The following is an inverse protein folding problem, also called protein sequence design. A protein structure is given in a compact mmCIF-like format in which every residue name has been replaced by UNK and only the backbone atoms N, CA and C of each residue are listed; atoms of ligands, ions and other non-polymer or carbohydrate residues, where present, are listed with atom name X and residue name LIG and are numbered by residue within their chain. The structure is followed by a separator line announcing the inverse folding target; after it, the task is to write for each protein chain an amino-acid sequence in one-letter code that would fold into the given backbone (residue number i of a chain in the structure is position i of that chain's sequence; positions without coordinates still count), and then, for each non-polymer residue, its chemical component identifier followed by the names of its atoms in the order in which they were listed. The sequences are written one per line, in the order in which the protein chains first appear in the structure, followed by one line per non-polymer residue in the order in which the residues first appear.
data_IF_130716578574
#
_entry.id   IF_130716578574
#
_cell.length_a   1.000
_cell.length_b   1.000
_cell.length_c   1.000
_cell.angle_alpha   90.00
_cell.angle_beta   90.00
_cell.angle_gamma   90.00
#
_symmetry.space_group_name_H-M   'P 1'
#
loop_
_entity.id
_entity.type
_entity.pdbx_description
1 polymer ?
#
# COMPACT_ATOMS: atom_id res chain seq x y z
N UNK A 1 71.08 -45.50 -21.68
CA UNK A 1 70.69 -47.00 -20.89
C UNK A 1 69.48 -47.00 -20.11
N UNK A 2 68.17 -47.32 -20.60
CA UNK A 2 67.18 -47.89 -20.30
C UNK A 2 65.99 -48.23 -21.05
N UNK A 3 65.58 -49.40 -21.70
CA UNK A 3 64.94 -49.66 -22.48
C UNK A 3 63.50 -49.34 -22.06
N UNK A 4 62.48 -49.40 -23.01
CA UNK A 4 61.02 -48.86 -23.72
C UNK A 4 60.22 -50.49 -23.63
N UNK A 5 59.95 -50.98 -22.86
CA UNK A 5 59.16 -52.22 -22.88
C UNK A 5 57.79 -52.00 -22.93
N UNK A 6 57.09 -52.24 -24.60
CA UNK A 6 55.73 -52.31 -24.97
C UNK A 6 54.39 -52.80 -24.59
N UNK A 7 53.87 -52.86 -23.65
CA UNK A 7 53.03 -53.76 -23.80
C UNK A 7 51.22 -53.72 -24.34
N UNK A 8 51.57 -54.70 -25.60
CA UNK A 8 50.37 -54.45 -26.07
C UNK A 8 49.17 -55.59 -25.59
N UNK A 9 48.25 -54.87 -25.36
CA UNK A 9 46.94 -55.72 -24.72
C UNK A 9 45.94 -56.14 -25.91
N UNK A 10 45.52 -56.99 -26.22
CA UNK A 10 44.96 -57.31 -27.44
C UNK A 10 43.54 -57.52 -26.67
N UNK A 11 42.38 -56.60 -26.72
CA UNK A 11 41.21 -56.76 -26.28
C UNK A 11 39.93 -57.18 -27.14
N UNK A 12 39.70 -58.48 -26.99
CA UNK A 12 38.52 -58.86 -28.18
C UNK A 12 36.96 -58.37 -27.41
N UNK A 13 36.55 -57.86 -28.49
CA UNK A 13 34.93 -57.18 -28.60
C UNK A 13 34.23 -58.59 -28.23
N UNK A 14 33.57 -58.66 -27.37
CA UNK A 14 31.99 -59.24 -27.54
C UNK A 14 31.17 -58.63 -27.22
N UNK A 15 30.08 -58.18 -28.58
CA UNK A 15 28.69 -57.42 -28.43
C UNK A 15 27.69 -58.47 -27.96
N UNK A 16 27.58 -58.06 -26.63
CA UNK A 16 26.15 -58.39 -26.11
C UNK A 16 25.20 -57.37 -26.64
N UNK A 17 23.69 -57.69 -27.44
CA UNK A 17 22.71 -57.23 -27.73
C UNK A 17 22.22 -56.88 -26.86
N UNK A 18 22.07 -55.55 -26.31
CA UNK A 18 21.00 -55.02 -25.38
C UNK A 18 19.68 -54.46 -25.78
N UNK A 19 18.76 -55.72 -25.24
CA UNK A 19 17.52 -54.44 -26.09
C UNK A 19 16.93 -53.63 -25.66
N UNK A 20 16.94 -52.49 -26.75
CA UNK A 20 16.73 -51.20 -26.55
C UNK A 20 15.17 -51.24 -25.28
N UNK A 21 15.22 -50.80 -24.46
CA UNK A 21 14.00 -50.55 -24.10
C UNK A 21 13.71 -48.73 -24.38
N UNK A 22 13.23 -48.44 -25.74
CA UNK A 22 12.58 -47.40 -25.86
C UNK A 22 11.38 -46.63 -24.61
N UNK A 23 11.79 -46.47 -23.55
CA UNK A 23 11.26 -45.59 -22.29
C UNK A 23 10.94 -44.21 -23.00
N UNK A 24 9.38 -44.40 -23.72
CA UNK A 24 8.98 -43.30 -24.35
C UNK A 24 8.70 -41.48 -22.96
N UNK A 25 9.97 -41.60 -22.30
CA UNK A 25 9.60 -40.51 -21.45
C UNK A 25 8.77 -39.32 -22.32
N UNK A 26 7.31 -39.70 -21.68
CA UNK A 26 6.46 -38.59 -21.95
C UNK A 26 7.07 -37.32 -21.19
N UNK A 27 7.49 -36.15 -21.42
CA UNK A 27 8.22 -34.96 -20.93
C UNK A 27 6.35 -34.79 -20.62
N UNK A 28 5.70 -34.65 -19.48
CA UNK A 28 4.77 -33.84 -18.91
C UNK A 28 5.47 -32.71 -18.40
N UNK A 29 5.79 -32.11 -19.32
CA UNK A 29 6.11 -30.19 -19.34
C UNK A 29 5.37 -29.91 -18.30
N UNK A 30 5.13 -29.85 -17.16
CA UNK A 30 4.45 -29.10 -15.86
C UNK A 30 4.63 -27.96 -15.95
N UNK A 31 4.10 -27.05 -16.93
CA UNK A 31 4.50 -25.44 -16.55
C UNK A 31 3.81 -25.27 -15.32
N UNK A 32 4.44 -25.14 -14.47
CA UNK A 32 4.40 -24.68 -13.13
C UNK A 32 3.98 -22.99 -13.14
N UNK A 33 2.78 -22.56 -13.55
CA UNK A 33 2.61 -20.74 -13.32
C UNK A 33 3.41 -20.43 -11.80
N UNK A 34 4.21 -19.48 -12.64
CA UNK A 34 4.87 -18.74 -11.63
C UNK A 34 3.74 -17.99 -10.60
N UNK A 35 3.73 -18.24 -9.21
CA UNK A 35 3.00 -17.36 -8.16
C UNK A 35 3.37 -16.39 -8.39
N UNK A 36 2.13 -15.52 -8.40
CA UNK A 36 2.15 -14.05 -9.02
C UNK A 36 0.71 -13.72 -7.87
N UNK A 37 1.78 -12.54 -6.91
CA UNK A 37 1.26 -12.08 -5.61
C UNK A 37 1.00 -10.38 -6.45
N UNK A 38 -0.75 -10.75 -5.63
CA UNK A 38 -1.58 -9.37 -5.75
C UNK A 38 -0.88 -7.84 -5.07
N UNK A 39 -0.17 -7.54 -6.01
CA UNK A 39 0.28 -5.91 -5.18
C UNK A 39 -0.70 -4.68 -5.43
N UNK A 40 -1.51 -4.82 -4.20
CA UNK A 40 -2.10 -3.21 -4.55
C UNK A 40 -1.15 -1.61 -4.70
N UNK A 41 -1.58 -0.59 -4.97
CA UNK A 41 -1.20 0.34 -4.86
C UNK A 41 -2.36 1.68 -4.28
N UNK A 42 -1.64 2.35 -3.08
CA UNK A 42 -2.75 3.96 -2.79
C UNK A 42 -1.26 4.87 -2.63
N UNK A 43 -1.84 5.74 -3.34
CA UNK A 43 -1.33 6.74 -3.35
C UNK A 43 -1.55 8.34 -2.51
N UNK A 44 -0.76 8.84 -2.14
CA UNK A 44 -1.39 10.13 -0.90
C UNK A 44 -0.73 11.19 -1.34
N UNK A 45 -1.02 12.43 -1.31
CA UNK A 45 -0.68 13.96 -1.22
C UNK A 45 -0.58 14.22 0.23
N UNK A 46 0.26 14.15 0.92
CA UNK A 46 0.63 15.08 2.04
C UNK A 46 1.46 16.17 2.28
N UNK A 47 1.75 16.71 1.21
CA UNK A 47 2.60 17.84 1.04
C UNK A 47 1.75 19.03 0.62
N UNK A 48 1.71 20.15 1.91
CA UNK A 48 1.09 20.84 2.44
C UNK A 48 1.30 22.37 1.47
N UNK A 49 -0.19 22.68 1.22
CA UNK A 49 -0.51 24.05 0.13
C UNK A 49 -1.46 23.58 -0.91
N UNK A 50 -1.28 24.21 -1.99
CA UNK A 50 -2.11 23.92 -3.08
C UNK A 50 -1.60 23.13 -4.00
N UNK A 51 -0.42 22.71 -4.06
CA UNK A 51 -0.18 21.72 -5.00
C UNK A 51 -0.93 20.32 -5.02
N UNK A 52 -1.31 20.23 -6.42
CA UNK A 52 -2.43 19.10 -7.48
C UNK A 52 -1.61 18.05 -7.80
N UNK A 53 -0.80 16.77 -7.17
CA UNK A 53 0.08 15.55 -7.96
C UNK A 53 -1.02 15.04 -8.99
N UNK A 54 -0.37 14.76 -10.08
CA UNK A 54 -0.52 13.47 -11.18
C UNK A 54 -0.02 12.26 -10.98
N UNK A 55 0.67 11.28 -10.71
CA UNK A 55 1.01 10.40 -10.92
C UNK A 55 0.87 9.30 -12.09
N UNK A 56 2.03 9.13 -12.48
CA UNK A 56 2.45 8.25 -14.04
C UNK A 56 3.66 7.28 -13.96
N UNK A 57 3.34 6.32 -14.21
CA UNK A 57 4.32 5.03 -14.68
C UNK A 57 4.37 4.64 -16.24
N UNK A 58 5.62 4.84 -16.52
CA UNK A 58 5.88 4.74 -18.17
C UNK A 58 5.15 5.71 -18.79
N UNK A 59 4.36 6.85 -18.99
CA UNK A 59 4.01 7.49 -19.82
C UNK A 59 2.57 7.38 -19.36
N UNK A 60 1.82 6.25 -18.38
CA UNK A 60 0.51 6.17 -18.36
C UNK A 60 -0.28 6.82 -17.14
N UNK A 61 -1.40 7.85 -16.73
CA UNK A 61 -1.78 8.17 -15.51
C UNK A 61 -2.36 7.27 -14.68
N UNK A 62 -1.51 7.01 -13.62
CA UNK A 62 -2.43 6.22 -12.48
C UNK A 62 -3.43 6.83 -11.84
N UNK A 63 -3.57 8.50 -11.33
CA UNK A 63 -4.19 9.01 -10.89
C UNK A 63 -4.78 10.02 -11.11
N UNK A 64 -6.01 10.34 -11.34
CA UNK A 64 -6.51 11.59 -12.10
C UNK A 64 -6.11 12.85 -11.62
N UNK A 65 -5.88 13.13 -10.09
CA UNK A 65 -5.43 14.12 -9.57
C UNK A 65 -5.39 13.78 -8.36
N UNK A 66 -4.45 14.18 -7.42
CA UNK A 66 -3.64 14.24 -6.05
C UNK A 66 -4.05 15.34 -4.88
N UNK A 67 -5.11 15.65 -4.76
CA UNK A 67 -4.55 17.47 -4.06
C UNK A 67 -4.18 17.17 -2.84
N UNK A 68 -4.17 18.48 -2.02
CA UNK A 68 -3.52 17.80 -0.37
C UNK A 68 -4.76 17.57 0.44
N UNK A 69 -4.24 16.59 1.35
CA UNK A 69 -4.69 15.13 2.03
C UNK A 69 -5.74 14.08 1.46
N UNK A 70 -5.69 14.02 0.21
CA UNK A 70 -6.46 13.33 -0.78
C UNK A 70 -5.93 11.70 -0.97
N UNK A 71 -5.80 10.52 -0.92
CA UNK A 71 -5.35 9.11 -1.33
C UNK A 71 -6.50 8.75 -2.23
N UNK A 72 -5.55 8.32 -3.40
CA UNK A 72 -6.25 6.82 -4.12
C UNK A 72 -5.42 5.74 -4.22
N UNK A 73 -6.65 5.10 -4.74
CA UNK A 73 -6.13 3.61 -5.15
C UNK A 73 -5.98 3.68 -6.16
N UNK A 74 -5.07 3.35 -7.05
CA UNK A 74 -4.97 3.15 -8.48
C UNK A 74 -5.20 1.66 -8.72
N UNK A 75 -6.16 1.98 -10.07
CA UNK A 75 -6.99 0.82 -10.14
C UNK A 75 -6.79 0.06 -11.16
N UNK A 76 -4.97 0.40 -11.89
CA UNK A 76 -4.85 -0.35 -12.90
C UNK A 76 -4.86 -1.92 -13.10
N UNK A 77 -5.20 -2.13 -14.19
CA UNK A 77 -4.48 -3.89 -14.48
C UNK A 77 -3.38 -4.03 -14.60
N UNK A 78 -2.05 -3.70 -14.32
CA UNK A 78 -0.80 -3.13 -14.53
C UNK A 78 -0.18 -3.98 -13.14
N UNK A 79 0.02 -5.12 -12.83
CA UNK A 79 0.53 -5.39 -11.73
C UNK A 79 2.11 -4.77 -11.19
N UNK A 80 2.40 -3.93 -10.38
CA UNK A 80 3.57 -2.88 -9.49
C UNK A 80 4.71 -4.19 -9.34
N UNK A 81 6.16 -3.50 -10.40
CA UNK A 81 6.92 -4.57 -10.25
C UNK A 81 8.41 -3.88 -9.66
N UNK A 82 9.06 -4.46 -9.37
CA UNK A 82 10.67 -3.93 -8.94
C UNK A 82 11.36 -3.79 -10.08
N UNK A 83 11.82 -2.59 -9.58
CA UNK A 83 12.41 -1.47 -10.84
C UNK A 83 11.41 -0.45 -11.81
N UNK A 84 9.89 -0.71 -11.19
CA UNK A 84 9.24 0.51 -11.44
C UNK A 84 9.03 1.78 -10.99
N UNK A 85 9.00 2.64 -12.30
CA UNK A 85 9.01 3.73 -11.57
C UNK A 85 7.90 5.11 -11.83
N UNK A 86 7.43 5.62 -10.59
CA UNK A 86 6.41 6.47 -10.37
C UNK A 86 6.52 7.66 -10.36
N UNK A 87 5.80 8.32 -11.51
CA UNK A 87 6.78 10.24 -11.54
C UNK A 87 5.35 10.66 -10.82
N UNK A 88 5.94 11.90 -10.09
CA UNK A 88 4.75 12.34 -9.36
C UNK A 88 5.02 14.07 -9.94
N UNK A 89 4.27 14.59 -10.93
CA UNK A 89 3.97 15.37 -11.59
C UNK A 89 3.44 17.01 -10.86
N UNK A 90 3.52 18.01 -10.47
CA UNK A 90 2.92 18.96 -9.95
C UNK A 90 3.06 20.21 -11.07
N UNK A 91 2.22 20.90 -11.04
CA UNK A 91 2.54 22.57 -11.77
C UNK A 91 3.64 22.73 -11.76
N UNK A 92 3.94 23.48 -10.05
CA UNK A 92 4.76 24.48 -10.17
C UNK A 92 6.02 23.92 -9.45
N UNK A 93 5.87 22.43 -9.25
CA UNK A 93 7.35 21.57 -8.66
C UNK A 93 7.81 21.10 -9.63
N UNK A 94 9.63 20.47 -9.87
CA UNK A 94 10.05 19.80 -10.84
C UNK A 94 9.35 18.56 -10.07
N UNK A 95 9.27 17.63 -11.29
CA UNK A 95 9.21 16.33 -11.34
C UNK A 95 9.83 15.41 -10.35
N UNK A 96 8.83 14.74 -9.41
CA UNK A 96 9.79 13.96 -8.33
C UNK A 96 9.20 12.68 -8.79
N UNK A 97 10.39 11.46 -8.32
CA UNK A 97 9.83 10.05 -8.59
C UNK A 97 10.01 9.22 -7.57
N UNK A 98 9.79 7.99 -7.41
CA UNK A 98 10.00 7.36 -6.60
C UNK A 98 9.71 5.92 -7.17
N UNK A 99 10.95 4.76 -6.93
CA UNK A 99 11.19 3.43 -7.57
C UNK A 99 10.79 2.74 -6.54
N UNK A 100 10.47 1.45 -7.03
CA UNK A 100 9.98 0.22 -5.98
C UNK A 100 11.39 -0.74 -5.94
N UNK A 101 11.67 -0.47 -5.09
CA UNK A 101 13.26 -1.43 -5.07
C UNK A 101 12.95 -2.37 -4.63
N UNK A 102 11.98 -2.85 -3.75
CA UNK A 102 11.54 -4.11 -3.30
C UNK A 102 10.18 -4.28 -2.99
N UNK A 103 9.56 -6.05 -3.28
CA UNK A 103 8.26 -6.36 -3.39
C UNK A 103 8.17 -7.35 -2.44
N UNK A 104 7.33 -7.45 -1.58
CA UNK A 104 6.99 -8.91 -0.63
C UNK A 104 6.44 -10.33 -1.90
N UNK A 105 7.08 -11.58 -1.39
CA UNK A 105 6.49 -12.58 -1.99
C UNK A 105 4.92 -12.88 -1.52
N UNK A 106 4.07 -12.06 -0.82
CA UNK A 106 2.88 -12.41 -0.72
C UNK A 106 2.22 -10.72 -0.95
N UNK A 107 0.66 -11.02 -1.12
CA UNK A 107 -0.44 -10.49 -1.47
C UNK A 107 -0.17 -9.06 -0.75
N UNK A 108 -0.34 -7.70 -0.79
CA UNK A 108 0.27 -6.46 -0.19
C UNK A 108 -0.46 -5.42 -0.31
N UNK A 109 -0.32 -4.24 0.25
CA UNK A 109 -0.69 -3.01 0.02
C UNK A 109 0.22 -2.15 0.06
N UNK A 110 0.67 -1.58 -0.94
CA UNK A 110 1.77 -0.35 -0.71
C UNK A 110 1.43 0.98 -1.02
N UNK A 111 1.50 1.61 0.21
CA UNK A 111 0.90 2.76 0.62
C UNK A 111 2.64 3.84 -0.26
N UNK A 112 2.06 5.03 -0.61
CA UNK A 112 3.23 5.78 -1.16
C UNK A 112 2.78 7.46 -0.88
N UNK A 113 3.39 7.89 0.29
CA UNK A 113 2.63 9.54 0.75
C UNK A 113 3.81 10.22 0.32
N UNK A 114 3.31 11.08 -0.59
CA UNK A 114 4.36 12.20 -1.15
C UNK A 114 4.37 13.57 0.06
N UNK A 115 5.40 14.00 0.58
CA UNK A 115 5.17 14.85 1.25
C UNK A 115 6.18 16.16 0.77
N UNK A 116 6.32 17.44 1.91
CA UNK A 116 7.59 18.56 1.94
C UNK A 116 9.11 17.75 2.27
N UNK A 117 10.04 17.81 1.67
CA UNK A 117 11.43 17.31 2.79
C UNK A 117 11.24 18.29 4.01
N UNK A 118 11.77 19.44 3.59
CA UNK A 118 11.71 20.31 4.54
C UNK A 118 11.13 21.91 4.81
N UNK A 119 11.31 22.57 5.86
CA UNK A 119 10.60 23.54 6.07
C UNK A 119 11.01 24.98 5.07
N UNK A 120 12.60 24.74 4.47
CA UNK A 120 13.43 25.75 4.17
C UNK A 120 13.40 25.60 2.59
N UNK A 121 12.86 24.84 2.06
CA UNK A 121 12.88 24.00 0.59
C UNK A 121 11.48 23.67 0.24
N UNK A 122 10.93 24.22 -1.11
CA UNK A 122 10.18 23.38 -1.91
C UNK A 122 10.23 21.71 -2.47
N UNK A 123 11.46 21.15 -1.59
CA UNK A 123 12.05 19.69 -2.18
C UNK A 123 10.63 18.61 -1.70
N UNK A 124 10.85 17.91 -2.89
CA UNK A 124 9.67 17.16 -2.81
C UNK A 124 10.38 15.79 -2.17
N UNK A 125 9.65 14.93 -1.06
CA UNK A 125 10.25 13.73 -0.05
C UNK A 125 9.56 12.76 -0.36
N UNK A 126 9.93 11.53 -0.15
CA UNK A 126 8.92 10.46 -0.09
C UNK A 126 8.59 9.50 0.93
N UNK A 127 7.06 8.94 1.62
CA UNK A 127 7.36 7.95 2.72
C UNK A 127 6.85 6.79 2.24
N UNK A 128 7.06 5.69 2.22
CA UNK A 128 6.31 4.33 2.05
C UNK A 128 6.01 3.26 3.01
N UNK A 129 5.10 2.37 3.26
CA UNK A 129 4.56 1.30 3.83
C UNK A 129 3.82 0.09 3.24
N UNK A 130 4.53 -1.01 3.63
CA UNK A 130 3.72 -2.14 2.93
C UNK A 130 3.19 -3.08 4.18
N UNK A 131 1.90 -3.09 3.81
CA UNK A 131 0.85 -3.84 4.71
C UNK A 131 0.64 -5.35 4.00
N UNK A 132 1.01 -6.27 5.36
CA UNK A 132 0.73 -7.70 4.46
C UNK A 132 -0.96 -7.79 4.18
N UNK A 133 -1.56 -8.44 3.50
CA UNK A 133 -2.98 -9.30 4.07
C UNK A 133 -2.63 -10.15 5.17
N UNK A 134 -4.11 -9.36 5.74
CA UNK A 134 -4.75 -9.81 7.36
C UNK A 134 -5.79 -9.98 7.42
N UNK A 135 -6.28 -10.50 8.84
CA UNK A 135 -7.95 -10.46 9.10
C UNK A 135 -8.08 -9.46 9.66
N UNK A 136 -7.29 -8.88 10.63
CA UNK A 136 -7.27 -7.55 11.39
C UNK A 136 -7.34 -6.05 10.69
N UNK A 137 -7.96 -5.44 11.10
CA UNK A 137 -7.61 -4.00 10.25
C UNK A 137 -6.07 -3.45 11.02
N UNK A 138 -5.51 -3.21 10.08
CA UNK A 138 -3.86 -2.78 10.05
C UNK A 138 -3.92 -1.25 9.99
N UNK A 139 -3.65 -0.31 11.05
CA UNK A 139 -2.63 1.41 10.73
C UNK A 139 -1.37 1.10 11.29
N UNK A 140 -0.89 1.99 10.54
CA UNK A 140 0.27 2.83 10.31
C UNK A 140 0.57 3.99 10.17
N UNK A 141 1.46 4.86 11.06
CA UNK A 141 1.30 6.17 11.87
C UNK A 141 2.51 6.83 11.17
N UNK A 142 2.25 7.61 10.39
CA UNK A 142 3.72 8.49 9.61
C UNK A 142 3.30 9.86 10.25
N UNK A 143 4.61 10.20 10.07
CA UNK A 143 4.85 12.03 10.34
C UNK A 143 5.37 12.50 9.30
N UNK A 144 4.47 13.59 8.60
CA UNK A 144 5.11 14.01 7.35
C UNK A 144 4.79 15.74 7.72
N UNK A 145 4.70 16.09 8.91
CA UNK A 145 4.45 17.21 9.06
C UNK A 145 6.40 18.25 9.14
N UNK A 146 6.13 18.84 8.68
CA UNK A 146 7.41 19.86 8.36
C UNK A 146 7.67 20.96 9.34
N UNK A 147 8.10 20.82 10.63
CA UNK A 147 8.41 21.90 11.56
C UNK A 147 8.68 21.70 12.88
N UNK A 148 8.93 22.20 13.78
CA UNK A 148 9.44 22.10 15.25
C UNK A 148 8.27 21.94 16.46
N UNK A 149 6.84 21.62 16.08
CA UNK A 149 5.95 21.62 16.84
C UNK A 149 6.23 19.79 17.01
N UNK A 150 5.47 19.67 18.40
CA UNK A 150 5.12 18.41 19.05
C UNK A 150 3.47 18.66 18.93
N UNK A 151 3.82 16.96 18.65
CA UNK A 151 1.81 16.56 18.87
C UNK A 151 2.46 14.82 18.81
N UNK A 152 1.11 14.32 19.96
CA UNK A 152 0.40 12.67 19.99
C UNK A 152 -0.95 12.59 19.04
N UNK A 153 -0.31 11.51 18.68
CA UNK A 153 -1.60 10.74 18.10
C UNK A 153 -1.86 10.07 18.94
N UNK A 154 -3.05 10.41 18.96
CA UNK A 154 -4.55 8.98 20.19
C UNK A 154 -5.52 8.47 19.20
N UNK A 155 -5.56 7.36 19.92
CA UNK A 155 -6.94 6.48 19.05
C UNK A 155 -7.74 5.97 20.47
N UNK A 156 -9.17 6.29 20.03
CA UNK A 156 -10.10 6.69 20.85
C UNK A 156 -11.44 5.71 20.46
N UNK A 157 -11.64 5.00 21.64
CA UNK A 157 -12.63 3.78 20.70
C UNK A 157 -14.49 4.73 20.93
N UNK A 158 -14.69 4.90 19.71
CA UNK A 158 -16.09 5.92 19.98
C UNK A 158 -17.33 5.74 21.13
N UNK A 159 -17.55 4.04 21.45
CA UNK A 159 -18.02 3.80 22.29
C UNK A 159 -17.22 4.12 23.73
N UNK A 160 -16.09 4.10 24.04
CA UNK A 160 -15.16 4.18 25.14
C UNK A 160 -15.69 5.84 25.77
N UNK A 161 -16.09 6.67 24.75
CA UNK A 161 -16.37 8.31 25.11
C UNK A 161 -17.13 8.80 25.93
N UNK A 162 -18.59 7.53 26.06
CA UNK A 162 -19.77 8.00 27.09
C UNK A 162 -19.67 7.22 28.56
N UNK A 163 -18.47 5.83 28.51
CA UNK A 163 -19.12 4.98 29.62
C UNK A 163 -17.82 4.96 30.77
N UNK A 164 -17.06 5.88 30.77
CA UNK A 164 -15.95 5.86 31.94
C UNK A 164 -16.18 7.06 32.93
N UNK A 165 -16.11 6.79 34.32
CA UNK A 165 -15.81 7.96 35.04
C UNK A 165 -14.46 8.10 35.21
N UNK A 166 -13.73 7.63 34.40
CA UNK A 166 -12.54 7.62 34.77
C UNK A 166 -11.06 8.41 33.54
N UNK A 167 -12.36 9.09 32.60
CA UNK A 167 -11.93 9.45 31.40
C UNK A 167 -11.88 8.83 30.16
N UNK A 168 -11.92 9.12 28.57
CA UNK A 168 -11.98 7.91 27.62
C UNK A 168 -10.39 7.32 27.73
N UNK A 169 -10.36 6.06 28.42
CA UNK A 169 -9.35 5.08 27.40
C UNK A 169 -8.71 5.74 26.47
N UNK A 170 -7.58 5.97 26.31
CA UNK A 170 -7.01 6.06 24.65
C UNK A 170 -5.64 5.65 24.71
N UNK A 171 -5.42 4.75 23.40
CA UNK A 171 -4.17 4.17 23.11
C UNK A 171 -3.29 5.41 22.43
N UNK A 172 -1.87 5.38 22.69
CA UNK A 172 -0.72 6.31 22.22
C UNK A 172 -0.57 5.66 20.84
N UNK A 173 -0.56 6.47 19.62
CA UNK A 173 0.05 5.72 18.53
C UNK A 173 1.08 6.50 18.58
N UNK A 174 2.60 5.53 18.33
CA UNK A 174 3.98 6.71 18.08
C UNK A 174 4.49 6.71 16.95
N UNK A 175 4.55 7.73 16.45
CA UNK A 175 4.92 8.11 14.78
C UNK A 175 5.97 6.88 14.30
N UNK A 176 5.97 6.47 13.16
CA UNK A 176 6.98 5.51 12.69
C UNK A 176 6.96 3.72 12.83
N UNK A 177 5.59 3.70 13.33
CA UNK A 177 4.78 2.53 13.71
C UNK A 177 3.33 1.89 13.07
N UNK A 178 3.44 0.83 13.14
CA UNK A 178 2.43 0.10 12.30
C UNK A 178 1.64 -1.13 13.59
N UNK A 179 0.97 -1.39 13.47
CA UNK A 179 0.18 -2.23 14.58
C UNK A 179 -1.97 -2.47 14.35
N UNK A 180 -2.33 -4.05 14.33
CA UNK A 180 -3.31 -4.27 14.20
C UNK A 180 -4.45 -3.68 15.26
N UNK A 181 -5.83 -3.30 14.59
CA UNK A 181 -6.71 -2.28 15.55
C UNK A 181 -7.71 -3.25 15.33
N UNK A 182 -8.69 -3.62 16.28
CA UNK A 182 -9.94 -4.66 16.33
C UNK A 182 -11.30 -4.13 15.49
N UNK A 183 -11.61 -4.28 14.86
CA UNK A 183 -12.61 -4.19 13.83
C UNK A 183 -14.27 -3.35 15.21
N UNK A 184 -14.05 -1.98 14.70
CA UNK A 184 -14.62 -1.12 15.42
C UNK A 184 -14.77 0.47 14.86
N UNK A 185 -15.89 1.49 15.34
CA UNK A 185 -15.60 3.06 15.31
C UNK A 185 -14.74 3.99 16.43
N UNK A 186 -13.72 4.37 15.80
CA UNK A 186 -12.84 4.91 16.22
C UNK A 186 -12.71 6.48 16.15
N UNK A 187 -11.97 7.23 17.07
CA UNK A 187 -11.22 8.79 16.88
C UNK A 187 -10.28 8.92 16.93
N UNK A 188 -9.44 9.43 15.47
CA UNK A 188 -8.00 9.76 15.73
C UNK A 188 -8.00 10.98 16.43
N UNK A 189 -7.14 11.09 16.87
CA UNK A 189 -6.78 12.60 17.98
C UNK A 189 -5.21 12.94 17.67
N UNK A 190 -4.94 14.16 16.84
CA UNK A 190 -3.86 14.55 16.89
C UNK A 190 -3.95 16.06 18.24
N UNK A 191 -3.01 15.67 19.29
CA UNK A 191 -2.78 16.69 20.00
C UNK A 191 -1.64 17.20 20.31
N UNK A 192 -1.25 18.56 20.52
CA UNK A 192 0.15 19.26 21.31
C UNK A 192 0.10 19.34 22.70
N UNK A 193 -0.85 18.63 23.46
CA UNK A 193 -0.66 18.57 24.89
C UNK A 193 -1.70 19.66 25.41
N UNK A 194 -2.56 20.68 24.45
CA UNK A 194 -3.44 21.82 24.91
C UNK A 194 -4.72 20.84 24.93
N UNK A 195 -5.76 21.48 25.96
CA UNK A 195 -6.89 21.07 25.98
C UNK A 195 -7.43 21.46 24.17
N UNK A 196 -6.96 22.86 24.16
CA UNK A 196 -7.74 23.34 22.87
C UNK A 196 -7.22 22.90 21.41
N UNK A 197 -6.22 22.41 21.58
CA UNK A 197 -5.28 22.48 20.25
C UNK A 197 -5.83 20.51 20.18
N UNK A 198 -7.10 20.45 19.53
CA UNK A 198 -7.05 19.11 19.14
C UNK A 198 -7.38 18.79 17.79
N UNK A 199 -7.35 17.69 16.86
CA UNK A 199 -7.78 17.90 15.81
C UNK A 199 -8.25 16.31 15.87
N UNK A 200 -9.40 16.01 15.60
CA UNK A 200 -10.19 14.79 15.65
C UNK A 200 -10.40 14.48 13.91
N UNK A 201 -10.25 13.25 13.78
CA UNK A 201 -10.72 12.15 12.81
C UNK A 201 -11.36 11.27 12.72
N UNK A 202 -12.40 10.98 12.83
CA UNK A 202 -13.06 9.93 12.43
C UNK A 202 -12.38 8.19 11.43
N UNK A 203 -12.46 7.33 12.23
CA UNK A 203 -11.74 6.29 11.65
C UNK A 203 -12.85 5.07 11.84
N UNK A 204 -13.31 4.01 11.45
CA UNK A 204 -14.22 2.66 10.92
C UNK A 204 -13.09 1.58 10.22
N UNK A 205 -12.09 1.51 11.34
CA UNK A 205 -11.61 -0.25 11.29
C UNK A 205 -12.38 -1.31 11.04
N UNK A 206 -12.05 -1.60 9.99
CA UNK A 206 -12.72 -2.94 9.27
C UNK A 206 -12.04 -3.85 9.23
N UNK A 207 -12.23 -5.18 9.07
CA UNK A 207 -11.72 -6.47 9.46
C UNK A 207 -10.75 -6.31 8.21
N UNK A 208 -9.58 -6.64 7.41
CA UNK A 208 -8.90 -6.96 6.32
C UNK A 208 -8.31 -5.52 5.82
N UNK A 209 -8.92 -4.38 6.17
CA UNK A 209 -8.35 -2.94 5.35
C UNK A 209 -7.27 -2.67 6.38
N UNK A 210 -6.47 -1.88 5.35
CA UNK A 210 -5.13 -0.96 6.01
C UNK A 210 -5.18 0.33 6.16
N UNK A 211 -5.08 1.14 7.44
CA UNK A 211 -5.12 2.33 7.45
C UNK A 211 -3.82 3.28 7.41
N UNK A 212 -3.82 4.46 7.45
CA UNK A 212 -2.65 5.49 7.47
C UNK A 212 -3.31 6.57 7.91
N UNK A 213 -2.39 6.72 9.36
CA UNK A 213 -2.69 7.89 9.81
C UNK A 213 -1.59 8.66 9.80
N UNK A 214 -1.90 9.82 9.48
CA UNK A 214 -0.37 11.25 8.97
C UNK A 214 -1.13 12.50 9.93
N UNK A 215 0.24 12.68 10.86
CA UNK A 215 0.46 13.98 11.02
C UNK A 215 1.25 14.67 9.97
N UNK A 216 0.26 15.67 9.64
CA UNK A 216 0.71 16.29 8.25
C UNK A 216 0.79 17.84 8.58
N UNK A 217 0.72 18.51 7.25
CA UNK A 217 0.82 20.29 7.21
C UNK A 217 2.52 20.96 7.55
N UNK A 218 2.49 22.37 7.80
CA UNK A 218 3.89 22.56 7.95
C UNK A 218 4.00 24.16 9.01
N UNK A 219 4.67 23.90 9.46
CA UNK A 219 5.19 25.13 10.16
C UNK A 219 6.43 25.99 9.86
N UNK A 220 6.49 27.01 8.57
CA UNK A 220 6.46 28.11 8.38
C UNK A 220 6.66 29.14 9.11
N UNK A 221 7.88 29.38 8.92
CA UNK A 221 8.50 30.96 9.71
C UNK A 221 7.39 32.08 9.84
N UNK A 222 6.95 32.77 11.20
CA UNK A 222 6.23 33.79 10.95
C UNK A 222 4.58 33.39 10.23
N UNK A 223 4.22 32.04 10.09
CA UNK A 223 3.00 31.51 10.38
C UNK A 223 2.63 30.61 11.25
N UNK A 224 1.90 30.65 12.21
CA UNK A 224 1.87 29.36 13.25
C UNK A 224 1.80 27.91 13.20
N UNK A 225 1.97 27.16 14.42
CA UNK A 225 1.98 26.06 13.66
C UNK A 225 0.66 24.63 12.82
N UNK A 226 0.42 25.17 11.20
CA UNK A 226 -0.70 24.35 10.89
C UNK A 226 0.02 23.28 10.42
N UNK A 227 -0.54 22.37 11.41
CA UNK A 227 -0.07 21.07 11.87
C UNK A 227 -1.51 20.79 11.74
N UNK A 228 -2.02 19.30 10.79
CA UNK A 228 -3.38 19.01 10.40
C UNK A 228 -3.28 17.32 10.57
N UNK A 229 -4.29 16.35 10.87
CA UNK A 229 -4.42 15.30 10.53
C UNK A 229 -5.59 14.78 9.52
N UNK A 230 -4.83 13.34 9.18
CA UNK A 230 -5.14 12.65 7.94
C UNK A 230 -5.11 11.43 8.29
N UNK A 231 -6.88 10.80 7.74
CA UNK A 231 -7.02 9.31 8.38
C UNK A 231 -7.39 8.81 7.12
N UNK A 232 -6.83 7.82 6.06
CA UNK A 232 -7.07 7.07 5.27
C UNK A 232 -7.39 5.89 5.20
N UNK A 233 -8.16 5.09 4.28
CA UNK A 233 -9.82 5.35 3.89
C UNK A 233 -10.26 6.14 5.18
N UNK A 234 -10.85 6.90 4.85
CA UNK A 234 -12.04 8.04 5.03
C UNK A 234 -13.23 7.12 5.42
N UNK A 235 -14.20 7.13 6.52
CA UNK A 235 -15.34 6.52 6.34
C UNK A 235 -16.20 6.73 5.10
N UNK A 236 -16.31 7.91 4.40
CA UNK A 236 -16.61 7.81 3.07
C UNK A 236 -16.38 7.39 1.81
N UNK A 237 -15.02 7.20 1.66
CA UNK A 237 -13.97 6.30 0.88
C UNK A 237 -14.45 4.88 0.94
N UNK A 238 -14.78 4.64 2.57
CA UNK A 238 -14.93 3.33 2.86
C UNK A 238 -16.10 3.06 2.09
N UNK A 239 -17.31 3.30 1.84
CA UNK A 239 -18.74 3.56 1.36
C UNK A 239 -18.84 3.52 0.03
N UNK A 240 -17.92 4.40 -0.56
CA UNK A 240 -17.81 4.57 -2.10
C UNK A 240 -16.97 3.27 -2.58
N UNK A 241 -16.21 2.46 -2.37
CA UNK A 241 -15.44 1.60 -2.23
C UNK A 241 -16.24 0.05 -2.16
N UNK A 242 -17.24 0.55 -1.08
CA UNK A 242 -17.85 -0.90 -1.27
C UNK A 242 -19.10 -0.90 -2.22
N UNK A 243 -19.78 0.06 -2.22
CA UNK A 243 -21.09 0.61 -3.28
C UNK A 243 -20.41 -0.10 -4.59
N UNK A 244 -19.32 -0.20 -5.10
CA UNK A 244 -19.05 -1.17 -6.48
C UNK A 244 -19.04 -2.71 -6.60
N UNK A 245 -18.95 -2.92 -5.73
CA UNK A 245 -19.31 -4.47 -5.49
C UNK A 245 -20.93 -5.54 -5.68
N UNK A 246 -22.21 -4.46 -5.85
CA UNK A 246 -23.07 -4.86 -5.56
C UNK A 246 -24.05 -3.82 -7.01
N UNK A 247 -23.49 -4.27 -8.23
CA UNK A 247 -24.72 -3.26 -9.05
C UNK A 247 -25.07 -3.97 -10.51
N UNK A 248 -24.83 -5.66 -10.81
CA UNK A 248 -24.94 -6.12 -11.00
C UNK A 248 -26.27 -7.21 -11.07
N UNK A 249 -27.12 -7.33 -10.30
CA UNK A 249 -28.23 -8.59 -9.90
C UNK A 249 -30.01 -8.57 -10.16
N UNK A 250 -30.00 -6.90 -10.85
CA UNK A 250 -31.47 -6.47 -11.09
C UNK A 250 -32.02 -6.07 -12.16
N UNK A 251 -32.28 -7.16 -13.50
CA UNK A 251 -32.37 -6.61 -14.25
C UNK A 251 -32.83 -7.67 -15.02
N UNK A 252 -33.00 -9.63 -14.56
CA UNK A 252 -33.78 -10.13 -15.65
C UNK A 252 -34.63 -10.90 -15.13
N UNK A 253 -35.44 -9.97 -13.98
CA UNK A 253 -36.38 -10.80 -13.15
C UNK A 253 -37.90 -10.18 -13.76
N UNK A 254 -37.78 -9.13 -14.86
CA UNK A 254 -38.52 -7.95 -15.71
C UNK A 254 -39.24 -8.75 -16.87
N UNK A 255 -38.72 -9.34 -17.51
CA UNK A 255 -38.90 -10.08 -18.78
C UNK A 255 -39.54 -11.73 -18.94
N UNK A 256 -40.04 -12.02 -17.72
CA UNK A 256 -40.91 -13.43 -17.83
C UNK A 256 -42.44 -12.95 -17.72
N UNK A 257 -42.91 -12.21 -17.14
CA UNK A 257 -44.04 -11.81 -17.13
C UNK A 257 -45.25 -10.92 -18.26
N UNK A 258 -44.88 -10.72 -19.32
CA UNK A 258 -45.23 -10.27 -20.24
C UNK A 258 -45.74 -11.55 -21.49
N UNK A 259 -45.25 -12.74 -21.13
CA UNK A 259 -45.36 -13.67 -21.85
C UNK A 259 -47.16 -14.48 -21.67
N UNK A 260 -47.73 -14.25 -20.36
CA UNK A 260 -48.77 -14.87 -20.48
C UNK A 260 -50.00 -13.96 -19.58
N UNK A 261 -50.37 -13.22 -20.69
CA UNK A 261 -51.96 -12.81 -20.70
C UNK A 261 -52.11 -12.34 -22.76
#
# INVERSE_FOLDING_TARGET
MLAVLSFTFSALLTSVAGTQFNAEVKQHGSFLKPVEYQHRLRLCNAYPGAEVFRVEKGGQNLTSRLAYKECQQVASKQSLRVGDRLNFVADQLPMSSFTVDALPQYDAMLYIVVQRQDAKSDAVAFQSHLFASSRNAQVAVMDTYVGKAKAALLLVNASGYESSKEGPGYTVMPFGTAFGVADGNYQVILSDGSAESKIHSPMQAKEGESYLVLRTGAGLAGKGSEMDLMVFPSPSWAERSAAKAWSLTIAFLAALFISMM
#
